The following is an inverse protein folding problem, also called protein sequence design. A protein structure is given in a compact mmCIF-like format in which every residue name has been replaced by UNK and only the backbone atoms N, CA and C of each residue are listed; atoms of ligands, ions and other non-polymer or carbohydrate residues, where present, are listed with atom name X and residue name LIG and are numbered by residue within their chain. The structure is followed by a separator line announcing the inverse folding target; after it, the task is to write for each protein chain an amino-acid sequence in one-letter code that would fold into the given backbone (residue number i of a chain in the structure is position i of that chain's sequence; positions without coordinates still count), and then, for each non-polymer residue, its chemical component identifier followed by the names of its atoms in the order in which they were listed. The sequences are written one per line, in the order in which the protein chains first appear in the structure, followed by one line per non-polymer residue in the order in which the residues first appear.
data_IF_804895767582
#
_entry.id   IF_804895767582
#
_cell.length_a   1.000
_cell.length_b   1.000
_cell.length_c   1.000
_cell.angle_alpha   90.00
_cell.angle_beta   90.00
_cell.angle_gamma   90.00
#
_symmetry.space_group_name_H-M   'P 1'
#
loop_
_entity.id
_entity.type
_entity.pdbx_description
1 polymer ?
#
# COMPACT_ATOMS: atom_id res chain seq x y z
N UNK A 1 4.00 -9.33 1.80
CA UNK A 1 3.32 -9.69 2.63
C UNK A 1 2.80 -8.58 4.04
N UNK A 2 1.29 -8.89 4.75
CA UNK A 2 1.36 -7.83 5.47
C UNK A 2 0.12 -7.25 5.70
N UNK A 3 -1.06 -7.21 4.45
CA UNK A 3 -2.40 -6.14 3.72
C UNK A 3 -3.34 -7.15 5.05
N UNK A 4 -3.15 -8.66 4.69
CA UNK A 4 -4.24 -9.48 5.23
C UNK A 4 -4.51 -9.56 6.65
N UNK A 5 -2.79 -9.87 7.15
CA UNK A 5 -2.73 -9.74 8.75
C UNK A 5 -2.94 -7.92 9.34
N UNK A 6 -2.81 -6.63 8.76
CA UNK A 6 -2.73 -5.43 9.22
C UNK A 6 -4.86 -5.91 8.84
N UNK A 7 -5.49 -6.14 8.34
CA UNK A 7 -6.75 -6.53 8.33
C UNK A 7 -7.04 -7.20 9.38
N UNK A 8 -6.59 -8.19 9.53
CA UNK A 8 -7.46 -9.34 10.34
C UNK A 8 -7.45 -9.31 11.76
N UNK A 9 -8.59 -8.87 12.31
CA UNK A 9 -8.85 -9.04 13.37
C UNK A 9 -8.97 -10.30 14.37
N UNK A 10 -8.98 -11.25 13.14
CA UNK A 10 -8.71 -12.47 14.04
C UNK A 10 -7.64 -13.03 15.21
N UNK A 11 -6.95 -12.90 13.84
CA UNK A 11 -5.42 -12.83 14.57
C UNK A 11 -5.15 -11.87 15.36
N UNK A 12 -5.56 -10.58 15.29
CA UNK A 12 -4.63 -9.44 15.76
C UNK A 12 -5.98 -8.60 16.13
N UNK A 13 -6.90 -9.13 17.46
CA UNK A 13 -7.81 -8.68 17.90
C UNK A 13 -7.32 -7.19 18.65
N UNK A 14 -6.44 -6.74 19.04
CA UNK A 14 -5.97 -5.71 19.59
C UNK A 14 -4.95 -4.76 18.58
N UNK A 15 -5.05 -4.90 17.53
CA UNK A 15 -4.77 -4.19 16.13
C UNK A 15 -4.63 -2.63 16.34
N UNK A 16 -5.76 -2.39 16.81
CA UNK A 16 -5.82 -0.72 17.21
C UNK A 16 -5.35 -0.08 18.13
N UNK A 17 -4.70 -0.84 19.17
CA UNK A 17 -4.14 -0.70 20.36
C UNK A 17 -2.74 -0.66 20.67
N UNK A 18 -1.82 0.49 21.23
CA UNK A 18 -0.52 0.01 21.40
C UNK A 18 -0.06 -1.48 21.33
N UNK A 19 1.19 -1.82 20.77
CA UNK A 19 1.43 -3.46 20.73
C UNK A 19 0.62 -4.43 19.98
N UNK A 20 -0.30 -4.01 19.54
CA UNK A 20 -1.60 -4.92 19.26
C UNK A 20 -1.18 -6.01 18.47
N UNK A 21 0.16 -5.29 17.21
CA UNK A 21 1.25 -6.41 16.59
C UNK A 21 2.77 -6.62 16.53
N UNK A 22 2.24 -7.03 18.41
CA UNK A 22 3.88 -7.71 18.72
C UNK A 22 4.22 -8.57 18.51
N UNK A 23 3.20 -9.99 18.30
CA UNK A 23 3.59 -10.89 17.71
C UNK A 23 3.64 -10.94 16.30
N UNK A 24 3.12 -10.65 15.56
CA UNK A 24 3.88 -10.01 13.87
C UNK A 24 5.60 -9.76 14.17
N UNK A 25 5.71 -9.09 14.77
CA UNK A 25 7.55 -8.48 14.72
C UNK A 25 7.97 -9.44 15.25
N UNK A 26 7.32 -10.36 16.33
CA UNK A 26 7.92 -11.39 16.60
C UNK A 26 7.95 -12.71 15.80
N UNK A 27 6.68 -12.83 14.67
CA UNK A 27 7.34 -14.14 13.81
C UNK A 27 8.38 -13.47 12.64
N UNK A 28 8.03 -11.81 12.58
CA UNK A 28 9.02 -11.64 11.53
C UNK A 28 10.35 -11.91 11.71
N UNK A 29 10.51 -11.52 13.09
CA UNK A 29 12.05 -11.68 13.55
C UNK A 29 12.29 -13.54 13.70
N UNK A 30 12.03 -14.01 13.52
CA UNK A 30 11.97 -15.55 13.97
C UNK A 30 12.01 -16.12 12.32
N UNK A 31 11.53 -15.59 11.25
CA UNK A 31 11.35 -15.82 9.54
C UNK A 31 12.48 -15.35 9.35
N UNK A 32 13.37 -14.13 9.78
CA UNK A 32 14.94 -13.77 9.41
C UNK A 32 16.03 -14.63 10.35
N UNK A 33 15.48 -14.47 11.37
CA UNK A 33 16.55 -16.48 11.87
C UNK A 33 16.68 -17.31 11.23
N UNK A 34 15.39 -18.15 10.78
CA UNK A 34 15.19 -19.16 10.18
C UNK A 34 15.66 -19.24 8.66
N UNK A 35 15.63 -17.93 8.09
CA UNK A 35 16.49 -18.24 6.41
C UNK A 35 17.54 -17.67 6.81
N UNK A 36 17.71 -17.29 7.59
CA UNK A 36 19.50 -17.66 7.80
C UNK A 36 20.34 -19.08 8.04
N UNK A 37 19.52 -19.29 8.75
CA UNK A 37 19.58 -20.83 9.41
C UNK A 37 19.77 -22.11 8.74
N UNK A 38 18.93 -22.07 7.99
CA UNK A 38 18.71 -23.02 6.58
C UNK A 38 19.67 -22.77 5.25
N UNK A 39 19.85 -21.13 4.68
CA UNK A 39 20.84 -20.86 3.93
C UNK A 39 21.49 -21.08 4.51
N UNK A 40 22.43 -21.43 5.83
CA UNK A 40 23.71 -21.41 6.41
C UNK A 40 24.51 -20.09 6.28
N UNK A 41 24.04 -18.72 5.79
CA UNK A 41 24.14 -17.21 5.47
C UNK A 41 23.69 -16.23 7.06
N UNK A 42 24.40 -16.69 8.21
CA UNK A 42 24.56 -15.68 9.21
C UNK A 42 24.12 -14.27 9.47
N UNK A 43 25.24 -14.05 8.07
CA UNK A 43 25.08 -12.68 8.22
C UNK A 43 24.07 -12.18 6.95
N UNK A 44 23.15 -12.94 6.48
CA UNK A 44 22.45 -12.35 5.06
C UNK A 44 21.79 -11.29 5.26
N UNK A 45 21.83 -10.62 4.51
CA UNK A 45 21.40 -8.86 4.47
C UNK A 45 19.74 -9.16 4.28
N UNK A 46 18.65 -8.27 5.09
CA UNK A 46 17.92 -8.26 4.53
C UNK A 46 17.19 -6.92 4.67
N UNK A 47 16.25 -6.55 3.62
CA UNK A 47 15.62 -5.50 3.40
C UNK A 47 13.94 -5.63 3.88
N UNK A 48 13.28 -5.05 5.22
CA UNK A 48 11.93 -5.13 5.44
C UNK A 48 11.62 -4.05 4.89
N UNK A 49 10.68 -4.53 3.63
CA UNK A 49 9.54 -3.46 2.84
C UNK A 49 8.66 -3.07 3.91
N UNK A 50 8.81 -1.82 4.48
CA UNK A 50 7.50 -1.34 5.67
C UNK A 50 6.22 -1.16 4.68
N UNK A 51 4.90 -1.97 4.50
CA UNK A 51 3.88 -1.72 4.39
C UNK A 51 3.77 -0.09 4.06
N UNK A 52 3.05 0.67 2.79
CA UNK A 52 3.04 1.67 3.08
C UNK A 52 2.00 2.39 1.69
N UNK A 53 0.99 1.44 1.41
CA UNK A 53 -0.25 1.18 1.09
C UNK A 53 -1.01 2.78 1.25
N UNK A 54 -1.59 3.24 0.61
CA UNK A 54 -2.50 4.47 1.07
C UNK A 54 -1.56 5.80 1.36
N UNK A 55 -0.15 5.42 1.03
CA UNK A 55 0.59 6.97 1.28
C UNK A 55 0.75 7.01 3.24
N UNK A 56 1.55 8.29 2.96
CA UNK A 56 1.65 8.48 4.80
C UNK A 56 0.84 9.05 5.55
N UNK A 57 0.41 8.70 6.87
CA UNK A 57 -0.75 8.36 7.80
C UNK A 57 -0.99 10.41 8.05
N UNK A 58 -0.14 10.60 8.08
CA UNK A 58 0.01 12.40 8.52
C UNK A 58 -0.50 12.63 6.84
N UNK A 59 -0.99 12.12 5.63
CA UNK A 59 -1.75 12.69 4.70
C UNK A 59 -3.34 11.83 4.45
N UNK A 60 -3.30 11.30 5.46
CA UNK A 60 -4.28 11.10 5.90
C UNK A 60 -5.72 11.70 5.25
N UNK A 61 -6.77 11.43 4.35
CA UNK A 61 -7.96 12.05 4.02
C UNK A 61 -9.26 11.73 5.31
N UNK A 62 -10.10 12.55 5.80
CA UNK A 62 -11.20 12.06 6.45
C UNK A 62 -11.61 10.60 6.79
N UNK A 63 -11.78 9.91 5.42
CA UNK A 63 -12.25 8.57 5.08
C UNK A 63 -11.26 7.75 5.58
N UNK A 64 -9.89 8.39 5.71
CA UNK A 64 -8.63 7.41 5.90
C UNK A 64 -8.59 7.39 7.72
N UNK A 65 -8.51 8.68 8.48
CA UNK A 65 -8.28 8.93 9.74
C UNK A 65 -8.77 8.02 10.45
N UNK A 66 -9.43 7.28 10.55
CA UNK A 66 -9.83 5.65 11.58
C UNK A 66 -9.21 4.80 11.38
N UNK A 67 -8.37 4.73 10.27
CA UNK A 67 -7.37 3.66 9.99
C UNK A 67 -6.22 3.77 10.46
N UNK A 68 -5.85 5.53 10.98
CA UNK A 68 -4.17 5.60 10.83
C UNK A 68 -3.76 4.56 12.61
N UNK A 69 -4.24 4.25 13.03
CA UNK A 69 -3.58 3.49 14.44
C UNK A 69 -3.54 2.45 13.88
N UNK A 70 -4.15 1.48 13.16
CA UNK A 70 -4.03 0.15 12.52
C UNK A 70 -3.14 0.55 11.67
N UNK A 71 -3.09 1.10 10.62
CA UNK A 71 -1.77 1.14 10.03
C UNK A 71 -0.68 1.19 10.62
N UNK A 72 -0.59 2.81 11.10
CA UNK A 72 0.85 2.97 12.19
C UNK A 72 1.26 1.91 13.04
N UNK A 73 0.33 1.22 13.61
CA UNK A 73 0.69 0.40 15.01
C UNK A 73 1.83 -0.99 13.75
N UNK A 74 0.91 -1.46 12.82
CA UNK A 74 1.27 -2.61 11.73
C UNK A 74 3.04 -1.95 11.21
N UNK A 75 3.10 -0.87 11.11
CA UNK A 75 4.32 -0.27 10.10
C UNK A 75 5.08 -0.31 11.31
N UNK A 76 4.95 0.13 12.29
CA UNK A 76 5.98 -0.20 13.33
C UNK A 76 6.32 -1.44 13.66
N UNK A 77 5.43 -2.47 13.88
CA UNK A 77 5.82 -3.51 13.85
C UNK A 77 6.31 -4.23 12.89
N UNK A 78 6.16 -4.03 11.32
CA UNK A 78 6.83 -4.45 10.62
C UNK A 78 8.35 -3.97 10.73
N UNK A 79 8.38 -2.64 10.95
CA UNK A 79 9.73 -2.17 10.95
C UNK A 79 10.50 -2.47 12.68
N UNK A 80 10.24 -2.87 13.03
CA UNK A 80 10.62 -3.18 14.70
C UNK A 80 12.19 -3.78 15.01
N UNK A 81 11.90 -5.38 13.99
CA UNK A 81 13.07 -6.30 14.02
C UNK A 81 14.26 -5.81 13.62
N UNK A 82 14.37 -4.35 12.35
CA UNK A 82 15.39 -4.10 11.81
C UNK A 82 16.19 -2.93 13.38
N UNK A 83 15.56 -3.08 14.60
CA UNK A 83 15.94 -2.49 15.35
C UNK A 83 16.45 -3.10 16.51
N UNK A 84 16.72 -4.76 16.43
CA UNK A 84 16.94 -5.56 17.49
C UNK A 84 18.56 -5.26 17.38
N UNK A 85 19.19 -5.73 18.37
CA UNK A 85 20.65 -5.83 18.47
C UNK A 85 21.27 -6.94 17.38
N UNK A 86 20.94 -7.92 17.76
CA UNK A 86 21.65 -8.89 16.68
C UNK A 86 21.38 -8.68 15.36
N UNK A 87 20.25 -7.64 14.83
CA UNK A 87 20.14 -7.28 13.26
C UNK A 87 20.79 -6.26 13.40
N UNK A 88 21.20 -5.45 14.00
CA UNK A 88 22.04 -4.12 13.32
C UNK A 88 23.43 -4.23 12.14
N UNK A 89 22.81 -3.76 11.30
CA UNK A 89 24.02 -3.06 10.14
C UNK A 89 23.84 -4.45 9.23
N UNK A 90 23.03 -5.11 9.10
CA UNK A 90 22.48 -6.18 8.17
C UNK A 90 21.22 -6.55 8.19
N UNK A 91 20.39 -5.85 8.81
CA UNK A 91 18.66 -5.41 8.79
C UNK A 91 18.35 -4.43 8.64
N UNK A 92 17.28 -3.85 7.72
CA UNK A 92 17.04 -2.42 7.22
C UNK A 92 15.45 -2.54 7.04
N UNK A 93 14.93 -1.05 7.36
CA UNK A 93 13.38 -1.24 7.42
C UNK A 93 13.16 -0.23 6.62
N UNK A 94 12.60 -0.14 4.84
CA UNK A 94 12.34 0.55 4.24
C UNK A 94 10.53 1.02 4.55
N UNK A 95 10.38 2.39 4.57
CA UNK A 95 9.28 2.56 4.77
C UNK A 95 8.81 3.25 3.14
N UNK A 96 8.26 1.90 2.84
CA UNK A 96 7.94 2.35 1.17
C UNK A 96 6.06 3.33 1.25
N UNK A 97 5.77 3.94 2.35
CA UNK A 97 4.82 4.59 1.89
C UNK A 97 5.26 5.89 1.38
N UNK A 98 6.40 6.65 1.55
CA UNK A 98 7.18 7.53 1.10
C UNK A 98 7.54 7.86 -0.74
N UNK A 99 7.02 6.57 -1.25
CA UNK A 99 6.62 6.32 -2.31
C UNK A 99 5.82 6.48 -3.01
N UNK A 100 4.68 6.39 -2.23
CA UNK A 100 3.19 6.71 -2.61
C UNK A 100 3.07 7.72 -3.40
N UNK A 101 2.39 7.46 -5.00
CA UNK A 101 1.72 8.38 -5.64
C UNK A 101 0.54 8.81 -5.26
N UNK A 102 0.61 9.68 -4.66
CA UNK A 102 -0.56 10.79 -4.01
C UNK A 102 -1.61 11.80 -5.09
N UNK A 103 -0.81 11.90 -6.18
CA UNK A 103 -1.53 12.28 -7.30
C UNK A 103 -1.92 11.21 -7.86
N UNK A 104 -1.58 9.97 -8.33
CA UNK A 104 -2.47 8.83 -8.83
C UNK A 104 -3.32 8.37 -7.95
N UNK A 105 -3.14 8.40 -6.35
CA UNK A 105 -4.54 7.71 -5.60
C UNK A 105 -5.40 8.78 -5.72
N UNK A 106 -5.15 10.22 -6.69
CA UNK A 106 -6.21 11.02 -6.22
C UNK A 106 -7.32 10.63 -7.57
N UNK A 107 -6.48 10.53 -8.19
CA UNK A 107 -6.93 10.52 -9.51
C UNK A 107 -7.99 8.70 -9.86
N UNK A 108 -7.63 8.14 -8.97
CA UNK A 108 -8.21 6.67 -8.62
C UNK A 108 -9.44 6.96 -7.59
N UNK A 109 -9.26 7.44 -7.36
CA UNK A 109 -10.66 8.10 -6.15
C UNK A 109 -11.79 8.35 -7.07
N UNK A 110 -11.49 9.69 -7.80
CA UNK A 110 -12.13 10.43 -8.95
C UNK A 110 -13.02 9.41 -9.62
N UNK A 111 -11.65 8.61 -10.49
CA UNK A 111 -12.60 7.32 -11.13
C UNK A 111 -13.70 6.45 -10.53
N UNK A 112 -13.47 6.46 -9.25
CA UNK A 112 -14.88 5.55 -8.51
C UNK A 112 -16.23 6.61 -8.19
N UNK A 113 -15.69 7.98 -8.67
CA UNK A 113 -17.59 8.67 -8.62
C UNK A 113 -18.03 7.88 -9.62
N UNK A 114 -17.46 7.89 -11.17
CA UNK A 114 -17.66 7.34 -12.28
C UNK A 114 -18.20 5.62 -11.90
N UNK A 115 -17.76 4.77 -11.28
CA UNK A 115 -18.31 3.55 -10.83
C UNK A 115 -19.66 3.70 -10.30
N UNK A 116 -19.61 4.74 -9.44
CA UNK A 116 -20.94 5.01 -8.72
C UNK A 116 -21.69 5.63 -9.41
N UNK A 117 -21.45 6.82 -10.26
CA UNK A 117 -22.82 6.96 -11.41
C UNK A 117 -22.90 5.86 -12.34
N UNK A 118 -22.09 4.87 -12.70
CA UNK A 118 -22.69 4.31 -13.70
C UNK A 118 -23.58 3.01 -13.02
N UNK A 119 -23.30 2.84 -11.64
CA UNK A 119 -24.54 1.89 -11.00
C UNK A 119 -25.43 2.68 -11.21
N UNK A 120 -25.79 3.86 -11.08
CA UNK A 120 -26.86 4.42 -10.55
C UNK A 120 -27.41 4.51 -11.93
N UNK A 121 -27.15 4.67 -12.75
CA UNK A 121 -27.80 5.05 -14.20
C UNK A 121 -27.83 3.44 -14.35
N UNK A 122 -27.36 1.97 -13.64
CA UNK A 122 -27.81 1.20 -14.49
C UNK A 122 -29.71 0.79 -13.85
N UNK A 123 -29.70 1.26 -12.30
CA UNK A 123 -30.92 1.23 -11.93
C UNK A 123 -32.17 1.99 -12.49
N UNK A 124 -31.41 2.17 -13.75
CA UNK A 124 -33.12 3.03 -14.07
C UNK A 124 -33.48 2.34 -15.46
N UNK A 125 -34.30 1.66 -15.45
CA UNK A 125 -34.36 0.64 -16.63
C UNK A 125 -35.13 1.10 -17.54
N UNK A 126 -35.68 3.09 -17.66
CA UNK A 126 -36.21 3.61 -18.97
C UNK A 126 -34.81 4.37 -19.45
N UNK A 127 -33.86 4.37 -19.36
CA UNK A 127 -32.38 4.22 -20.45
C UNK A 127 -32.20 3.12 -21.05
N UNK A 128 -31.94 3.46 -22.21
CA UNK A 128 -30.72 2.26 -23.53
C UNK A 128 -29.76 2.47 -23.18
N UNK A 129 -29.00 1.68 -23.29
CA UNK A 129 -27.51 1.39 -23.59
C UNK A 129 -26.57 2.57 -23.81
N UNK A 130 -26.75 3.03 -24.97
CA UNK A 130 -26.55 4.43 -25.55
C UNK A 130 -26.48 5.47 -24.88
N UNK A 131 -27.45 5.54 -24.19
CA UNK A 131 -28.08 7.11 -23.36
C UNK A 131 -26.78 6.83 -21.75
N UNK A 132 -26.82 5.38 -21.54
CA UNK A 132 -25.90 5.51 -20.41
C UNK A 132 -24.82 5.75 -20.36
N UNK A 133 -24.24 5.17 -21.66
CA UNK A 133 -22.86 5.26 -22.35
C UNK A 133 -22.87 6.79 -22.75
N UNK A 134 -23.55 7.65 -22.82
CA UNK A 134 -23.03 8.76 -23.61
C UNK A 134 -23.25 9.88 -21.84
N UNK A 135 -24.05 9.53 -21.22
CA UNK A 135 -23.60 10.43 -19.73
C UNK A 135 -22.49 9.85 -19.23
N UNK A 136 -21.67 8.53 -19.18
CA UNK A 136 -21.06 8.40 -18.44
C UNK A 136 -19.70 9.05 -19.31
N UNK A 137 -19.85 9.04 -20.86
CA UNK A 137 -19.03 9.74 -21.42
C UNK A 137 -18.60 11.51 -21.20
N UNK A 138 -19.67 11.64 -20.59
CA UNK A 138 -19.87 13.35 -20.46
C UNK A 138 -19.37 13.70 -18.97
N UNK A 139 -19.79 12.29 -17.86
CA UNK A 139 -19.30 12.71 -16.72
C UNK A 139 -17.91 12.51 -16.11
N UNK A 140 -17.49 11.75 -17.39
CA UNK A 140 -15.74 10.99 -17.38
C UNK A 140 -14.99 12.61 -17.76
N UNK A 141 -15.24 13.20 -19.40
CA UNK A 141 -15.09 14.11 -19.66
C UNK A 141 -15.45 15.90 -18.47
N UNK A 142 -16.31 15.66 -17.80
CA UNK A 142 -15.94 16.80 -16.73
C UNK A 142 -15.52 16.17 -15.32
N UNK A 143 -15.15 15.32 -15.44
CA UNK A 143 -14.16 14.58 -14.13
C UNK A 143 -12.55 15.00 -14.39
N UNK A 144 -12.11 14.63 -15.61
CA UNK A 144 -11.11 14.35 -16.07
C UNK A 144 -10.46 15.07 -17.66
N UNK A 145 -9.71 15.76 -17.11
CA UNK A 145 -8.98 15.73 -18.67
C UNK A 145 -8.13 14.80 -19.25
N UNK A 146 -8.09 15.01 -20.73
CA UNK A 146 -7.58 13.70 -21.69
C UNK A 146 -6.41 13.23 -20.89
N UNK A 147 -5.38 14.52 -20.51
CA UNK A 147 -3.84 13.87 -19.99
C UNK A 147 -3.79 12.72 -18.68
N UNK A 148 -5.19 13.81 -17.86
CA UNK A 148 -5.59 12.65 -16.51
C UNK A 148 -5.72 10.88 -16.78
N UNK A 149 -7.12 11.23 -17.98
CA UNK A 149 -7.39 9.57 -18.40
C UNK A 149 -5.81 8.85 -18.66
N UNK A 150 -4.91 9.24 -19.63
CA UNK A 150 -3.73 8.78 -19.76
C UNK A 150 -2.76 8.60 -18.62
N UNK A 151 -3.14 9.54 -17.79
CA UNK A 151 -2.35 9.11 -16.61
C UNK A 151 -2.71 7.74 -16.07
N UNK A 152 -4.39 7.79 -15.72
CA UNK A 152 -4.99 6.63 -15.54
C UNK A 152 -4.83 5.51 -15.98
N UNK A 153 -4.58 5.88 -17.27
CA UNK A 153 -4.64 4.13 -17.90
C UNK A 153 -3.61 3.31 -17.89
N UNK A 154 -2.50 4.45 -18.35
CA UNK A 154 -1.00 3.94 -17.95
C UNK A 154 -0.45 3.63 -16.37
N UNK A 155 -0.74 4.41 -15.30
CA UNK A 155 -0.32 4.80 -14.32
C UNK A 155 -0.97 3.70 -13.40
N UNK A 156 -1.80 3.13 -13.72
CA UNK A 156 -2.86 2.06 -12.78
C UNK A 156 -3.38 0.87 -13.67
N UNK A 157 -2.70 -0.44 -12.90
CA UNK A 157 -2.97 -1.78 -13.26
C UNK A 157 -3.44 -2.46 -11.96
N UNK A 158 -3.51 -2.08 -11.07
CA UNK A 158 -4.08 -2.92 -10.00
C UNK A 158 -4.85 -1.86 -8.44
N UNK A 159 -5.19 -2.72 -7.72
CA UNK A 159 -5.84 -1.60 -6.55
C UNK A 159 -5.08 -1.49 -5.61
N UNK A 160 -4.93 -0.05 -5.00
CA UNK A 160 -4.35 0.83 -3.85
C UNK A 160 -3.40 -0.33 -3.01
N UNK A 161 -3.80 -1.48 -2.58
CA UNK A 161 -3.21 -2.34 -1.82
C UNK A 161 -1.89 -2.93 -2.08
N UNK A 162 -2.08 -3.54 -3.70
CA UNK A 162 -1.12 -3.10 -4.15
C UNK A 162 -0.16 -1.95 -5.03
N UNK A 163 -0.57 -1.04 -4.54
CA UNK A 163 0.31 -0.02 -4.88
C UNK A 163 0.17 0.74 -6.65
N UNK A 164 -1.59 0.32 -6.22
CA UNK A 164 -1.93 0.83 -8.00
C UNK A 164 -1.37 0.16 -8.86
N UNK A 165 -0.59 -0.76 -8.77
CA UNK A 165 0.46 -1.96 -9.57
C UNK A 165 1.15 -0.65 -10.41
N UNK A 166 1.47 0.97 -9.62
CA UNK A 166 2.42 1.56 -10.63
C UNK A 166 3.63 1.31 -10.97
N UNK A 167 4.13 1.29 -11.74
CA UNK A 167 5.52 0.92 -12.39
C UNK A 167 6.92 1.95 -11.91
N UNK A 168 5.88 3.09 -11.82
CA UNK A 168 6.71 4.10 -11.07
C UNK A 168 6.88 4.04 -9.60
N UNK A 169 6.08 3.77 -8.57
CA UNK A 169 5.55 3.40 -7.59
C UNK A 169 6.77 2.33 -7.13
N UNK A 170 6.64 1.42 -7.60
CA UNK A 170 7.66 -0.34 -7.72
C UNK A 170 9.09 0.02 -8.24
N UNK A 171 9.14 0.53 -8.85
CA UNK A 171 10.85 0.83 -9.38
C UNK A 171 11.62 1.95 -8.57
N UNK A 172 10.55 2.97 -7.73
CA UNK A 172 11.35 3.52 -6.71
C UNK A 172 10.96 2.93 -5.33
N UNK A 173 10.24 2.04 -5.36
CA UNK A 173 10.49 1.01 -4.24
C UNK A 173 11.83 -0.11 -3.99
N UNK A 174 11.95 -0.55 -5.51
CA UNK A 174 12.70 -1.16 -6.10
C UNK A 174 14.49 -0.71 -5.69
N UNK A 175 14.73 0.76 -6.18
CA UNK A 175 15.74 1.21 -6.00
C UNK A 175 16.27 1.87 -4.22
N UNK A 176 15.44 1.58 -3.78
CA UNK A 176 15.26 2.06 -2.20
C UNK A 176 15.86 0.73 -1.86
N UNK A 177 15.49 -0.57 -2.54
CA UNK A 177 15.82 -1.70 -1.60
C UNK A 177 16.90 -1.45 -2.08
N UNK A 178 17.62 -1.38 -3.11
CA UNK A 178 18.98 -1.67 -3.24
C UNK A 178 19.48 -0.81 -2.90
N UNK A 179 19.42 0.70 -2.74
CA UNK A 179 20.13 1.63 -1.99
C UNK A 179 20.43 0.90 -0.60
N UNK A 180 19.30 0.38 0.18
CA UNK A 180 19.50 -0.26 1.56
C UNK A 180 20.14 -1.16 1.59
N UNK A 181 20.43 -1.96 0.62
CA UNK A 181 21.51 -2.96 0.51
C UNK A 181 23.04 -2.77 0.41
N UNK A 182 23.14 -1.48 -0.39
CA UNK A 182 24.06 -0.74 -0.74
C UNK A 182 24.83 -0.41 0.30
N UNK A 183 23.85 0.15 2.05
CA UNK A 183 24.31 0.69 3.04
C UNK A 183 24.42 -0.56 4.04
N UNK A 184 24.09 -1.23 3.97
CA UNK A 184 24.64 -2.27 4.78
C UNK A 184 26.07 -2.76 4.83
N UNK A 185 26.63 -2.88 5.50
CA UNK A 185 27.93 -3.18 5.52
C UNK A 185 28.13 -5.20 5.59
#
# INVERSE_FOLDING_TARGET
QGWNDMVDSGTYPTRGQPGGYASYSKNLAHFIRDVRKDLKAPKLPFVIGVMGAGGPIAKYGPDQKRYAGIHGGFRKAMAAPSKLPEFKGNVTAVFTENYWDGQLSELVDRRGKINAKRRDLAKDQSLTREQRDHAINEFTAKLFTKEEQEILEIGVSNAAYHYLGSAKVLTQIGQAFAGALMEME
#
